data_IF_751963939649
#
_entry.id   IF_751963939649
#
_cell.length_a   1.000
_cell.length_b   1.000
_cell.length_c   1.000
_cell.angle_alpha   90.00
_cell.angle_beta   90.00
_cell.angle_gamma   90.00
#
_symmetry.space_group_name_H-M   'P 1'
#
loop_
_entity.id
_entity.type
_entity.pdbx_description
1 polymer ?
#
# COMPACT_ATOMS: atom_id res chain seq x y z
N UNK A 1 -1.93 4.30 15.88
CA UNK A 1 -2.45 4.58 14.81
C UNK A 1 -3.30 3.88 13.95
N UNK A 2 -4.64 4.17 14.14
CA UNK A 2 -5.74 3.33 12.88
C UNK A 2 -5.58 4.22 11.46
N UNK A 3 -5.50 2.92 10.97
CA UNK A 3 -5.61 2.87 9.15
C UNK A 3 -6.76 2.29 9.15
N UNK A 4 -8.10 3.09 8.26
CA UNK A 4 -8.71 2.56 7.97
C UNK A 4 -9.35 3.09 6.29
N UNK A 5 -9.41 1.55 5.49
CA UNK A 5 -9.65 1.33 3.81
C UNK A 5 -8.72 1.73 3.20
N UNK A 6 -8.38 1.63 1.85
CA UNK A 6 -7.34 1.76 1.05
C UNK A 6 -6.54 0.65 0.74
N UNK A 7 -6.51 -0.35 1.72
CA UNK A 7 -5.72 -1.35 1.17
C UNK A 7 -4.53 -1.30 2.37
N UNK A 8 -4.49 -0.55 3.55
CA UNK A 8 -3.77 -0.54 4.60
C UNK A 8 -2.59 -1.80 4.90
N UNK A 9 -3.87 -2.67 5.32
CA UNK A 9 -3.82 -4.05 5.66
C UNK A 9 -2.90 -5.08 4.55
N UNK A 10 -3.17 -4.44 3.23
CA UNK A 10 -2.08 -5.53 2.47
C UNK A 10 -0.63 -5.13 2.56
N UNK A 11 -0.68 -3.23 2.33
CA UNK A 11 0.22 -2.88 2.15
C UNK A 11 1.70 -3.58 3.21
N UNK A 12 1.02 -3.42 4.42
CA UNK A 12 1.95 -3.66 5.82
C UNK A 12 1.43 -5.02 6.37
N UNK A 13 1.30 -5.87 5.18
CA UNK A 13 0.76 -7.40 5.53
C UNK A 13 2.14 -8.26 6.03
N UNK A 14 3.53 -7.41 5.88
CA UNK A 14 4.90 -8.28 6.25
C UNK A 14 5.10 -8.27 7.65
N UNK A 15 4.25 -6.80 8.30
CA UNK A 15 4.85 -6.55 9.52
C UNK A 15 3.91 -6.59 10.85
N UNK A 16 4.71 -7.80 11.53
CA UNK A 16 3.64 -8.31 12.62
C UNK A 16 2.98 -7.60 13.98
N UNK A 17 3.79 -6.91 14.23
CA UNK A 17 2.86 -5.91 14.95
C UNK A 17 1.85 -5.00 14.34
N UNK A 18 1.28 -5.08 13.14
CA UNK A 18 0.19 -4.68 12.56
C UNK A 18 -0.94 -5.90 12.65
N UNK A 19 -1.95 -5.05 13.27
CA UNK A 19 -3.33 -6.10 13.66
C UNK A 19 -4.14 -5.64 12.22
N UNK A 20 -4.08 -6.30 11.55
CA UNK A 20 -5.61 -6.09 10.39
C UNK A 20 -7.05 -6.81 10.68
N UNK A 21 -7.95 -6.16 10.61
CA UNK A 21 -9.07 -6.00 10.61
C UNK A 21 -10.35 -6.33 9.67
N UNK A 22 -11.37 -6.50 9.35
CA UNK A 22 -12.27 -6.59 8.40
C UNK A 22 -13.54 -6.32 9.44
N UNK A 23 -14.32 -5.59 9.43
CA UNK A 23 -15.82 -5.38 10.03
C UNK A 23 -16.74 -5.55 8.43
N UNK A 24 -17.53 -6.77 8.61
CA UNK A 24 -18.85 -6.79 7.71
C UNK A 24 -20.19 -6.57 8.71
N UNK A 25 -21.28 -6.38 7.57
CA UNK A 25 -22.57 -6.89 8.33
C UNK A 25 -23.71 -6.74 6.91
N UNK A 26 -24.74 -7.65 7.25
CA UNK A 26 -25.53 -7.43 6.03
C UNK A 26 -25.69 -6.53 5.08
N UNK A 27 -25.96 -6.19 3.61
CA UNK A 27 -26.15 -5.85 3.10
C UNK A 27 -27.12 -4.61 3.38
N UNK A 28 -28.71 -5.02 3.61
CA UNK A 28 -29.26 -4.49 4.18
C UNK A 28 -29.15 -3.74 5.68
N UNK A 29 -28.47 -4.08 6.39
CA UNK A 29 -28.06 -3.37 7.36
C UNK A 29 -27.56 -2.43 6.88
N UNK A 30 -26.53 -2.57 6.33
CA UNK A 30 -25.77 -1.15 5.61
C UNK A 30 -26.30 -0.02 4.77
N UNK A 31 -27.16 -0.62 4.20
CA UNK A 31 -28.32 0.49 3.39
C UNK A 31 -29.40 1.53 4.47
N UNK A 32 -29.69 0.47 5.63
CA UNK A 32 -30.53 1.48 6.67
C UNK A 32 -29.67 2.36 7.37
N UNK A 33 -28.28 2.07 7.55
CA UNK A 33 -27.38 3.01 8.25
C UNK A 33 -26.71 4.25 7.72
N UNK A 34 -26.72 4.06 6.34
CA UNK A 34 -26.67 4.82 5.41
C UNK A 34 -27.33 5.54 5.06
N UNK A 35 -29.13 5.23 4.93
CA UNK A 35 -30.17 5.97 4.58
C UNK A 35 -30.24 6.68 5.57
N UNK A 36 -29.72 5.86 7.15
CA UNK A 36 -30.35 6.96 8.54
C UNK A 36 -29.51 8.29 8.78
N UNK A 37 -27.97 7.71 8.35
CA UNK A 37 -26.86 8.40 8.26
C UNK A 37 -26.88 9.83 7.48
N UNK A 38 -27.42 9.36 6.14
CA UNK A 38 -26.88 10.28 5.06
C UNK A 38 -28.49 11.07 4.76
N UNK A 39 -29.40 10.58 5.41
CA UNK A 39 -31.09 11.10 5.39
C UNK A 39 -31.08 11.08 3.45
N UNK A 40 -30.99 9.71 3.11
CA UNK A 40 -31.30 9.76 1.95
C UNK A 40 -32.22 8.18 1.60
N UNK A 41 -32.80 8.47 0.54
CA UNK A 41 -33.58 6.97 0.11
C UNK A 41 -32.85 5.72 0.10
N UNK A 42 -33.97 4.43 0.31
CA UNK A 42 -33.43 3.24 -0.42
C UNK A 42 -32.13 3.32 -1.42
N UNK A 43 -32.47 3.51 -2.37
CA UNK A 43 -32.38 3.06 -3.81
C UNK A 43 -30.62 4.11 -3.94
N UNK A 44 -30.97 5.44 -3.25
CA UNK A 44 -29.98 5.74 -3.45
C UNK A 44 -28.75 5.48 -2.59
N UNK A 45 -29.31 4.84 -1.02
CA UNK A 45 -27.95 4.11 0.01
C UNK A 45 -27.45 2.98 -0.77
N UNK A 46 -28.40 2.27 -1.47
CA UNK A 46 -27.68 1.35 -2.10
C UNK A 46 -27.00 0.95 -3.13
N UNK A 47 -26.72 2.03 -3.61
CA UNK A 47 -25.90 2.46 -4.79
C UNK A 47 -24.80 2.87 -4.25
N UNK A 48 -25.13 3.66 -3.20
CA UNK A 48 -23.53 4.15 -2.36
C UNK A 48 -23.03 2.99 -1.61
N UNK A 49 -23.80 1.79 -1.40
CA UNK A 49 -23.44 1.02 -0.63
C UNK A 49 -22.42 -0.15 -1.31
N UNK A 50 -23.21 -0.55 -2.81
CA UNK A 50 -22.37 -1.15 -3.82
C UNK A 50 -20.94 -0.68 -4.37
N UNK A 51 -21.29 0.74 -4.89
CA UNK A 51 -20.24 1.83 -5.23
C UNK A 51 -19.12 1.38 -4.76
N UNK A 52 -19.25 1.48 -3.14
CA UNK A 52 -18.07 1.68 -2.18
C UNK A 52 -17.60 0.22 -2.28
N UNK A 53 -18.42 -0.62 -2.11
CA UNK A 53 -17.69 -2.27 -1.96
C UNK A 53 -16.96 -2.58 -3.47
N UNK A 54 -17.69 -2.21 -4.29
CA UNK A 54 -17.17 -2.29 -5.85
C UNK A 54 -15.80 -1.31 -6.15
N UNK A 55 -15.81 -0.42 -5.53
CA UNK A 55 -14.41 0.67 -6.02
C UNK A 55 -13.51 -0.25 -4.94
N UNK A 56 -13.78 -0.48 -3.55
CA UNK A 56 -12.61 -0.89 -2.87
C UNK A 56 -12.43 -2.08 -3.55
N UNK A 57 -12.79 -3.17 -3.80
CA UNK A 57 -12.40 -4.51 -4.52
C UNK A 57 -11.88 -4.10 -5.33
N UNK A 58 -12.38 -3.27 -6.58
CA UNK A 58 -11.37 -3.03 -7.79
C UNK A 58 -9.94 -2.22 -7.03
N UNK A 59 -10.11 -1.12 -6.47
CA UNK A 59 -8.42 -0.86 -5.97
C UNK A 59 -7.82 -1.96 -5.41
N UNK A 60 -8.20 -2.37 -4.24
CA UNK A 60 -7.34 -3.68 -3.78
C UNK A 60 -6.74 -4.95 -4.72
N UNK A 61 -7.86 -5.26 -5.91
CA UNK A 61 -7.74 -6.27 -6.86
C UNK A 61 -6.07 -5.29 -7.77
N UNK A 62 -6.57 -3.79 -8.30
CA UNK A 62 -4.72 -3.04 -9.54
C UNK A 62 -4.51 -3.47 -8.75
N UNK A 63 -4.35 -2.93 -7.25
CA UNK A 63 -3.22 -2.26 -6.72
C UNK A 63 -2.28 -3.73 -6.35
N UNK A 64 -2.85 -4.77 -5.38
CA UNK A 64 -2.65 -5.55 -4.75
C UNK A 64 -2.59 -7.01 -5.36
N UNK A 65 -3.17 -7.38 -5.68
CA UNK A 65 -3.54 -8.71 -6.89
C UNK A 65 -4.17 -9.51 -6.04
N UNK A 66 -5.12 -8.76 -5.38
CA UNK A 66 -5.55 -9.54 -4.27
C UNK A 66 -7.10 -9.64 -3.99
N UNK A 67 -8.14 -10.22 -3.61
CA UNK A 67 -9.38 -10.39 -3.17
C UNK A 67 -9.44 -9.58 -1.74
N UNK A 68 -10.12 -8.39 -2.00
CA UNK A 68 -10.29 -7.78 -0.93
C UNK A 68 -11.11 -8.51 0.26
N UNK A 69 -11.98 -9.58 0.12
CA UNK A 69 -13.00 -10.45 1.06
C UNK A 69 -12.41 -11.24 1.42
N UNK A 70 -11.14 -11.89 0.64
CA UNK A 70 -10.39 -12.88 1.41
C UNK A 70 -9.98 -13.11 2.75
N UNK A 71 -10.76 -13.95 3.37
CA UNK A 71 -10.62 -14.31 5.06
C UNK A 71 -9.14 -14.42 5.68
N UNK A 72 -8.23 -15.03 4.28
CA UNK A 72 -6.87 -15.16 4.98
C UNK A 72 -5.94 -13.89 5.00
N UNK A 73 -6.84 -12.57 4.04
CA UNK A 73 -5.75 -11.26 4.57
C UNK A 73 -6.27 -10.72 6.10
N UNK A 74 -7.20 -11.14 6.86
CA UNK A 74 -7.22 -10.87 7.86
C UNK A 74 -6.80 -11.28 9.02
N UNK A 75 -6.32 -10.60 10.15
CA UNK A 75 -6.17 -11.31 11.33
C UNK A 75 -7.86 -11.93 12.43
N UNK A 76 -8.25 -10.55 12.19
CA UNK A 76 -9.91 -10.83 12.46
C UNK A 76 -11.02 -10.46 11.94
N UNK A 77 -12.10 -11.04 11.88
CA UNK A 77 -13.25 -10.50 10.98
C UNK A 77 -14.05 -10.63 12.30
N UNK A 78 -15.40 -9.47 12.25
CA UNK A 78 -16.57 -9.43 13.03
C UNK A 78 -17.53 -8.73 11.90
N UNK A 79 -18.88 -9.33 12.38
CA UNK A 79 -19.67 -9.45 11.86
C UNK A 79 -20.92 -8.32 12.65
N UNK A 80 -21.11 -7.19 12.45
CA UNK A 80 -22.08 -5.77 13.48
C UNK A 80 -23.46 -6.09 13.45
N UNK A 81 -23.39 -7.68 12.68
CA UNK A 81 -24.89 -7.71 12.80
C UNK A 81 -25.18 -9.26 14.01
N UNK A 82 -23.79 -9.49 14.62
CA UNK A 82 -24.29 -10.83 15.23
C UNK A 82 -23.48 -10.40 16.55
N UNK A 83 -22.07 -9.03 16.46
CA UNK A 83 -21.82 -8.88 18.01
C UNK A 83 -21.96 -7.15 17.82
N UNK A 84 -22.17 -7.19 19.19
CA UNK A 84 -22.25 -5.26 19.87
C UNK A 84 -20.85 -4.97 19.59
N UNK A 85 -20.53 -3.70 19.97
CA UNK A 85 -19.53 -2.58 19.81
C UNK A 85 -18.94 -3.65 21.13
N UNK A 86 -19.87 -3.13 22.45
CA UNK A 86 -18.94 -4.17 23.60
C UNK A 86 -18.45 -5.75 23.41
N UNK A 87 -18.55 -5.75 22.60
CA UNK A 87 -17.74 -7.33 22.43
C UNK A 87 -16.88 -7.39 21.48
N UNK A 88 -16.64 -6.43 20.62
CA UNK A 88 -15.61 -6.08 19.06
C UNK A 88 -14.82 -5.19 19.81
N UNK A 89 -14.77 -4.12 20.26
CA UNK A 89 -13.77 -3.11 21.71
C UNK A 89 -12.84 -3.96 22.19
N UNK A 90 -13.21 -4.35 23.21
CA UNK A 90 -12.56 -5.52 24.08
C UNK A 90 -11.57 -6.35 23.52
N UNK A 91 -12.25 -6.99 22.16
CA UNK A 91 -11.67 -8.40 21.40
C UNK A 91 -9.94 -7.36 21.00
N UNK A 92 -10.52 -6.33 20.00
CA UNK A 92 -10.05 -5.60 19.27
C UNK A 92 -8.23 -4.96 20.58
N UNK A 93 -9.19 -4.58 21.83
CA UNK A 93 -7.97 -4.02 22.54
C UNK A 93 -6.69 -4.93 23.03
N UNK A 94 -7.44 -6.13 23.76
CA UNK A 94 -7.06 -7.40 23.63
C UNK A 94 -5.79 -8.10 22.77
N UNK A 95 -6.24 -7.95 20.94
CA UNK A 95 -5.16 -8.71 20.01
C UNK A 95 -4.35 -7.94 19.82
N UNK A 96 -4.79 -6.43 20.13
CA UNK A 96 -3.78 -5.52 20.17
C UNK A 96 -2.52 -5.25 21.13
N UNK A 97 -2.46 -5.78 22.33
CA UNK A 97 -1.58 -5.39 23.23
C UNK A 97 -1.45 -7.02 23.59
N UNK A 98 -1.57 -8.09 22.74
CA UNK A 98 -1.09 -9.23 22.37
C UNK A 98 0.10 -8.91 21.36
N UNK A 99 -0.47 -8.03 20.48
CA UNK A 99 0.96 -7.80 19.03
C UNK A 99 1.95 -6.65 19.43
N UNK A 100 1.77 -5.80 20.44
CA UNK A 100 2.92 -5.14 21.31
C UNK A 100 4.65 -6.02 21.21
N UNK A 101 4.39 -7.38 21.73
CA UNK A 101 5.55 -8.29 21.89
C UNK A 101 5.98 -8.44 20.48
N UNK A 102 5.37 -7.46 19.01
CA UNK A 102 6.33 -8.04 17.81
C UNK A 102 5.95 -6.28 17.79
N UNK A 103 6.44 -5.43 18.18
CA UNK A 103 6.84 -4.11 17.91
C UNK A 103 8.26 -3.78 18.38
N UNK A 104 8.88 -4.41 17.97
CA UNK A 104 10.34 -4.53 18.15
C UNK A 104 11.15 -2.90 17.38
N UNK A 105 12.39 -3.23 18.21
CA UNK A 105 13.12 -1.92 17.42
C UNK A 105 13.88 -2.00 15.81
N UNK A 106 13.98 -3.65 15.63
CA UNK A 106 13.95 -3.91 14.08
C UNK A 106 13.26 -3.89 13.51
N UNK A 107 11.57 -4.44 14.04
CA UNK A 107 10.42 -4.29 13.09
C UNK A 107 10.05 -2.96 12.82
N UNK A 108 10.24 -1.59 13.73
CA UNK A 108 10.27 -0.49 13.64
C UNK A 108 11.10 -0.67 12.39
N UNK A 109 12.57 -0.16 12.37
CA UNK A 109 13.27 -0.27 11.35
C UNK A 109 13.32 -0.47 10.27
N UNK A 110 12.64 -2.29 10.14
CA UNK A 110 11.90 -2.45 8.91
C UNK A 110 10.95 -1.10 8.35
N UNK A 111 9.91 -1.03 9.20
CA UNK A 111 9.20 0.07 8.86
C UNK A 111 9.73 1.26 8.07
N UNK A 112 10.32 1.46 8.61
CA UNK A 112 11.15 2.98 8.49
C UNK A 112 11.59 2.77 7.23
N UNK A 113 12.72 1.96 6.58
CA UNK A 113 13.37 2.31 5.87
C UNK A 113 12.59 1.08 4.83
N UNK A 114 11.10 0.92 4.71
CA UNK A 114 9.89 0.19 3.64
C UNK A 114 9.54 2.12 3.33
N UNK A 115 9.55 3.01 4.37
CA UNK A 115 8.61 4.03 4.02
C UNK A 115 9.73 5.12 3.63
N UNK A 116 11.07 4.71 3.87
CA UNK A 116 11.92 5.65 2.88
C UNK A 116 12.54 5.21 1.29
N UNK A 117 12.18 3.98 1.12
CA UNK A 117 11.74 3.42 -0.24
C UNK A 117 11.30 4.29 -0.75
N UNK A 118 9.86 3.86 -0.29
CA UNK A 118 8.66 4.53 -1.36
C UNK A 118 8.49 5.80 -1.03
N UNK A 119 9.06 6.51 -0.31
CA UNK A 119 9.04 8.02 -0.10
C UNK A 119 9.96 8.64 -1.50
N UNK A 120 10.78 8.08 -1.30
CA UNK A 120 11.92 7.94 -2.73
C UNK A 120 11.46 8.02 -4.10
N UNK A 121 10.68 6.78 -4.22
CA UNK A 121 9.57 5.99 -5.51
C UNK A 121 8.78 7.16 -5.85
N UNK A 122 7.82 7.80 -4.83
CA UNK A 122 7.02 8.32 -5.14
C UNK A 122 7.63 10.07 -5.24
N UNK A 123 8.83 10.14 -4.59
CA UNK A 123 9.14 11.71 -5.19
C UNK A 123 9.76 11.68 -6.99
N UNK A 124 10.28 10.66 -7.15
CA UNK A 124 10.82 10.81 -8.33
C UNK A 124 9.54 10.50 -9.70
N UNK A 125 8.83 9.27 -9.09
CA UNK A 125 7.10 9.48 -10.08
C UNK A 125 6.47 10.44 -10.11
N UNK A 126 6.71 11.52 -9.41
CA UNK A 126 5.99 12.57 -9.27
C UNK A 126 6.42 13.60 -9.99
N UNK A 127 7.70 13.85 -10.01
CA UNK A 127 8.04 14.77 -10.93
C UNK A 127 8.29 14.04 -12.51
N UNK A 128 7.50 15.30 -13.04
CA UNK A 128 6.83 15.38 -14.39
C UNK A 128 8.20 15.33 -15.38
N UNK A 129 9.32 15.55 -15.09
CA UNK A 129 10.37 16.03 -15.91
C UNK A 129 10.90 14.44 -16.37
N UNK A 130 10.63 13.60 -15.37
CA UNK A 130 11.00 12.07 -15.45
C UNK A 130 10.07 11.12 -16.60
N UNK A 131 10.43 10.69 -17.59
CA UNK A 131 9.61 9.58 -18.49
C UNK A 131 10.35 8.50 -17.85
N UNK A 132 9.36 7.68 -17.48
CA UNK A 132 9.98 6.64 -16.09
C UNK A 132 8.94 5.70 -16.94
N UNK A 133 9.11 4.13 -17.46
CA UNK A 133 8.37 3.27 -18.05
C UNK A 133 8.16 2.56 -16.44
N UNK A 134 9.25 2.01 -15.54
CA UNK A 134 9.70 1.37 -14.30
C UNK A 134 10.28 2.14 -13.56
N UNK A 135 9.84 1.92 -12.02
CA UNK A 135 10.78 2.21 -11.01
C UNK A 135 9.85 1.65 -9.90
N UNK A 136 11.26 1.03 -8.94
CA UNK A 136 10.99 0.14 -7.97
C UNK A 136 12.02 0.47 -6.91
N UNK A 137 11.96 0.94 -5.95
CA UNK A 137 13.26 0.79 -4.68
C UNK A 137 12.59 0.31 -3.80
N UNK A 138 13.33 -0.86 -3.67
CA UNK A 138 13.50 -1.71 -2.47
C UNK A 138 14.35 -1.67 -1.36
N UNK A 139 13.92 -2.26 -0.14
CA UNK A 139 15.02 -2.97 0.84
C UNK A 139 15.97 -3.72 0.32
N UNK A 140 17.15 -3.92 0.20
CA UNK A 140 18.23 -4.98 -0.16
C UNK A 140 17.59 -6.58 0.53
N UNK A 141 17.87 -6.42 1.98
CA UNK A 141 17.79 -7.17 2.66
C UNK A 141 16.42 -6.73 3.62
N UNK A 142 14.97 -7.76 3.57
CA UNK A 142 13.84 -7.32 4.35
C UNK A 142 14.49 -7.27 6.21
N UNK A 143 13.88 -5.98 6.19
CA UNK A 143 14.04 -5.70 7.86
C UNK A 143 15.38 -5.00 8.11
N UNK A 144 16.45 -5.06 7.13
CA UNK A 144 17.53 -4.84 7.62
C UNK A 144 18.16 -3.91 6.75
N UNK A 145 18.13 -2.20 7.96
CA UNK A 145 18.50 -1.57 6.61
C UNK A 145 19.88 -1.36 6.76
N UNK A 146 20.78 -1.73 7.43
CA UNK A 146 22.32 -1.87 6.99
C UNK A 146 22.88 -2.34 5.98
N UNK A 147 21.70 -2.98 5.52
CA UNK A 147 22.31 -3.40 3.74
C UNK A 147 22.06 -2.42 2.75
N UNK A 148 20.96 -1.80 3.12
CA UNK A 148 21.02 -0.63 1.94
C UNK A 148 19.20 -0.63 1.48
N UNK A 149 19.69 -0.15 0.30
CA UNK A 149 18.30 -0.09 -1.23
C UNK A 149 18.97 -0.44 -1.92
N UNK A 150 18.01 -1.11 -2.81
CA UNK A 150 18.24 -1.47 -4.46
C UNK A 150 16.90 -0.85 -4.73
N UNK A 151 17.75 -0.09 -5.96
CA UNK A 151 16.94 1.03 -7.07
C UNK A 151 17.01 0.35 -8.46
N UNK A 152 15.59 -0.14 -8.96
CA UNK A 152 15.49 -0.76 -10.06
C UNK A 152 14.81 0.21 -11.04
N UNK A 153 14.66 0.18 -12.45
CA UNK A 153 14.32 1.21 -13.32
C UNK A 153 14.60 1.24 -14.67
N UNK A 154 13.83 1.97 -15.56
CA UNK A 154 13.85 1.70 -17.24
C UNK A 154 13.41 3.16 -17.34
N UNK A 155 14.15 4.12 -17.64
CA UNK A 155 13.94 5.35 -17.67
C UNK A 155 14.32 5.68 -19.27
N UNK A 156 13.58 6.53 -20.12
CA UNK A 156 13.70 6.99 -21.53
C UNK A 156 14.86 8.47 -22.05
N UNK A 157 15.11 8.71 -21.25
CA UNK A 157 16.66 9.31 -21.21
C UNK A 157 17.62 9.30 -20.43
N UNK A 158 18.86 9.21 -21.30
CA UNK A 158 20.32 8.88 -20.58
C UNK A 158 20.65 9.62 -19.40
N UNK A 159 20.58 10.91 -19.65
CA UNK A 159 20.64 12.01 -18.43
C UNK A 159 19.39 11.58 -17.17
N UNK A 160 18.75 11.34 -17.47
CA UNK A 160 17.42 11.15 -16.58
C UNK A 160 18.00 9.86 -14.98
N UNK A 161 19.25 9.22 -15.31
CA UNK A 161 19.85 7.90 -15.10
C UNK A 161 20.65 8.75 -14.09
N UNK A 162 21.27 9.47 -14.15
CA UNK A 162 22.71 10.30 -13.11
C UNK A 162 21.67 11.74 -12.62
N UNK A 163 20.51 12.04 -12.68
CA UNK A 163 19.68 12.69 -11.98
C UNK A 163 18.76 12.47 -10.75
N UNK A 164 18.09 10.72 -11.27
CA UNK A 164 17.88 9.93 -10.08
C UNK A 164 18.69 9.28 -9.14
N UNK A 165 19.60 9.06 -9.81
CA UNK A 165 20.90 8.76 -8.61
C UNK A 165 20.88 9.46 -7.61
N UNK A 166 21.47 11.10 -8.46
CA UNK A 166 21.62 11.95 -7.36
C UNK A 166 20.24 12.25 -6.30
N UNK A 167 18.96 12.11 -6.39
CA UNK A 167 17.89 12.68 -6.03
C UNK A 167 17.88 11.30 -4.79
N UNK A 168 18.00 10.15 -4.88
CA UNK A 168 17.73 8.87 -4.25
C UNK A 168 19.32 9.13 -3.02
N UNK A 169 20.13 9.34 -3.62
CA UNK A 169 21.69 9.42 -2.49
C UNK A 169 21.21 10.57 -1.96
N UNK A 170 20.51 11.83 -2.30
CA UNK A 170 20.34 12.71 -1.48
C UNK A 170 19.30 12.24 -0.06
N UNK A 171 18.44 11.77 -0.72
CA UNK A 171 17.55 11.39 0.29
C UNK A 171 17.20 10.08 1.02
N UNK A 172 18.25 9.13 0.56
CA UNK A 172 19.32 7.64 1.12
C UNK A 172 19.83 8.36 1.99
N UNK A 173 20.78 9.73 2.29
CA UNK A 173 21.46 10.06 3.30
C UNK A 173 23.04 9.05 3.24
N UNK A 174 23.26 8.49 4.51
CA UNK A 174 24.04 7.09 4.69
C UNK A 174 23.68 6.35 4.27
N UNK A 175 22.70 5.64 4.46
CA UNK A 175 22.15 4.57 3.08
C UNK A 175 22.28 4.17 2.14
N UNK A 176 23.53 2.48 2.45
CA UNK A 176 23.99 2.34 1.05
C UNK A 176 23.06 1.94 0.21
N UNK A 177 22.65 2.52 -1.42
CA UNK A 177 22.09 2.22 -2.23
C UNK A 177 22.76 1.15 -3.69
N UNK A 178 22.24 0.15 -3.49
CA UNK A 178 22.63 -0.13 -5.85
C UNK A 178 21.84 0.11 -6.15
N UNK A 179 22.50 0.75 -7.39
CA UNK A 179 21.64 1.18 -8.84
C UNK A 179 21.51 0.05 -10.13
N UNK A 180 20.63 -0.25 -9.90
CA UNK A 180 20.29 -0.98 -11.31
C UNK A 180 19.35 -0.42 -12.21
N UNK A 181 19.05 0.69 -12.56
CA UNK A 181 18.69 1.79 -13.41
C UNK A 181 19.32 1.86 -15.05
N UNK A 182 18.19 1.49 -15.59
CA UNK A 182 18.84 1.06 -17.61
C UNK A 182 17.92 2.11 -18.25
N UNK A 183 19.00 2.97 -18.94
CA UNK A 183 18.54 3.40 -19.90
C UNK A 183 17.91 2.23 -21.40
N UNK A 184 16.99 2.66 -21.76
CA UNK A 184 15.94 2.12 -22.94
C UNK A 184 14.92 2.95 -23.57
N UNK A 185 15.71 2.91 -25.09
CA UNK A 185 15.16 3.66 -25.93
C UNK A 185 13.62 3.19 -26.50
N UNK A 186 12.78 3.20 -26.19
CA UNK A 186 11.56 3.00 -26.77
C UNK A 186 11.57 3.91 -27.88
N UNK A 187 11.62 3.32 -28.91
CA UNK A 187 11.59 4.92 -30.72
C UNK A 187 9.59 4.63 -30.95
N UNK A 188 9.30 5.71 -30.41
CA UNK A 188 7.84 5.89 -29.96
C UNK A 188 7.27 5.58 -31.76
N UNK A 189 8.14 5.51 -33.08
CA UNK A 189 8.20 5.46 -33.94
C UNK A 189 8.92 4.08 -34.40
N UNK A 190 8.13 3.23 -35.38
CA UNK A 190 8.33 1.76 -35.84
C UNK A 190 9.92 2.03 -36.37
N UNK A 191 10.32 0.66 -36.40
CA UNK A 191 11.81 0.42 -36.98
C UNK A 191 12.47 1.67 -38.05
N UNK A 192 13.25 2.18 -37.33
CA UNK A 192 14.56 2.99 -37.75
C UNK A 192 15.05 1.65 -38.54
N UNK A 193 14.97 1.44 -39.76
CA UNK A 193 16.23 0.77 -40.48
C UNK A 193 17.50 1.05 -40.12
N UNK A 194 18.74 0.37 -39.63
CA UNK A 194 20.08 0.16 -39.62
C UNK A 194 20.20 -0.77 -40.75
N UNK A 195 20.32 0.04 -41.84
CA UNK A 195 21.48 -0.87 -42.58
C UNK A 195 22.98 -0.96 -41.90
#
# INVERSE_FOLDING_TARGET
MVLMGRGGNFLLKQFRFVLKIRIKAPFEQRVERVMARDDINRENAEYLVEKADSEMAKAVYLIYGRDWDDPQEYDMIFDTSKQGLDVIVPEVKKALLEREKYNTPEERQALEIRALAERIKAAILSDPDFIISMLDVDPREEGLAKYGLVVRGLVHKREDVGLIEGIVKRMAGTIPVEFRVQYRAYPRFGRIGLT
#
